data_IF_127839186424
#
_entry.id   IF_127839186424
#
_cell.length_a   1.000
_cell.length_b   1.000
_cell.length_c   1.000
_cell.angle_alpha   90.00
_cell.angle_beta   90.00
_cell.angle_gamma   90.00
#
_symmetry.space_group_name_H-M   'P 1'
#
loop_
_entity.id
_entity.type
_entity.pdbx_description
1 polymer ?
#
# COMPACT_ATOMS: atom_id res chain seq x y z
N UNK A 1 39.23 -65.01 11.53
CA UNK A 1 38.00 -64.81 11.29
C UNK A 1 37.61 -63.38 12.26
N UNK A 2 37.67 -62.48 11.15
CA UNK A 2 37.58 -61.02 11.29
C UNK A 2 36.35 -60.70 10.34
N UNK A 3 35.41 -59.85 11.07
CA UNK A 3 34.45 -59.38 10.44
C UNK A 3 34.08 -57.56 9.93
N UNK A 4 34.22 -57.40 8.94
CA UNK A 4 34.26 -55.91 8.65
C UNK A 4 33.10 -55.33 9.03
N UNK A 5 32.71 -54.74 9.63
CA UNK A 5 32.05 -53.84 10.23
C UNK A 5 31.42 -52.49 9.27
N UNK A 6 30.80 -52.26 8.04
CA UNK A 6 31.18 -50.99 7.17
C UNK A 6 30.26 -50.15 7.91
N UNK A 7 29.99 -49.42 8.61
CA UNK A 7 28.93 -47.73 8.52
C UNK A 7 29.45 -47.29 7.69
N UNK A 8 27.93 -46.97 7.11
CA UNK A 8 27.65 -45.93 5.91
C UNK A 8 27.49 -44.63 6.39
N UNK A 9 28.09 -43.66 6.98
CA UNK A 9 28.12 -42.64 7.30
C UNK A 9 27.01 -41.78 6.10
N UNK A 10 25.50 -41.64 6.03
CA UNK A 10 25.38 -40.72 5.61
C UNK A 10 25.23 -39.48 5.68
N UNK A 11 26.12 -38.70 4.80
CA UNK A 11 26.12 -37.16 4.77
C UNK A 11 24.91 -36.39 4.26
N UNK A 12 24.29 -35.85 5.45
CA UNK A 12 22.90 -34.49 5.11
C UNK A 12 23.47 -33.50 5.02
N UNK A 13 23.91 -33.46 3.70
CA UNK A 13 24.09 -32.01 3.52
C UNK A 13 22.80 -31.17 4.04
N UNK A 14 23.05 -29.90 4.81
CA UNK A 14 22.42 -29.08 5.12
C UNK A 14 21.43 -28.37 4.23
N UNK A 15 20.54 -28.08 4.75
CA UNK A 15 19.43 -27.88 3.78
C UNK A 15 19.65 -26.43 3.25
N UNK A 16 20.07 -25.69 1.98
CA UNK A 16 20.59 -24.44 1.75
C UNK A 16 19.65 -23.59 1.86
N UNK A 17 20.34 -22.79 2.93
CA UNK A 17 18.93 -21.74 3.22
C UNK A 17 19.09 -20.67 2.23
N UNK A 18 18.08 -20.84 1.36
CA UNK A 18 17.42 -19.70 0.56
C UNK A 18 18.04 -18.38 0.82
N UNK A 19 18.80 -17.86 0.30
CA UNK A 19 19.04 -15.87 0.60
C UNK A 19 17.36 -15.47 0.37
N UNK A 20 16.66 -15.27 1.11
CA UNK A 20 15.54 -14.55 0.81
C UNK A 20 15.86 -13.65 -0.59
N UNK A 21 15.39 -13.37 -1.28
CA UNK A 21 15.58 -12.36 -2.21
C UNK A 21 14.88 -10.84 -1.68
N UNK A 22 15.14 -10.15 -1.92
CA UNK A 22 14.63 -8.78 -1.43
C UNK A 22 12.96 -9.01 -2.17
N UNK A 23 11.85 -8.11 -1.48
CA UNK A 23 10.70 -8.46 -2.31
C UNK A 23 10.52 -7.21 -3.67
N UNK A 24 10.55 -7.69 -4.90
CA UNK A 24 10.40 -6.91 -5.78
C UNK A 24 9.12 -5.80 -5.53
N UNK A 25 9.21 -4.63 -6.20
CA UNK A 25 8.53 -3.39 -5.98
C UNK A 25 7.79 -3.51 -7.56
N UNK A 26 6.68 -3.47 -7.80
CA UNK A 26 5.82 -3.48 -9.02
C UNK A 26 4.68 -1.95 -8.86
N UNK A 27 3.98 -1.76 -9.92
CA UNK A 27 2.77 -1.30 -10.36
C UNK A 27 1.61 -2.84 -9.69
N UNK A 28 0.54 -1.96 -9.03
CA UNK A 28 -0.26 -2.89 -8.61
C UNK A 28 -1.26 -3.35 -9.91
N UNK A 29 -1.88 -4.26 -9.99
CA UNK A 29 -2.61 -4.53 -11.24
C UNK A 29 -4.05 -5.39 -10.82
N UNK A 30 -5.28 -5.63 -11.28
CA UNK A 30 -6.23 -6.11 -10.47
C UNK A 30 -6.47 -7.33 -10.41
N UNK A 31 -5.33 -8.23 -10.61
CA UNK A 31 -5.29 -9.39 -10.30
C UNK A 31 -4.69 -9.71 -8.55
N UNK A 32 -3.98 -8.61 -8.26
CA UNK A 32 -3.68 -8.49 -6.66
C UNK A 32 -4.69 -7.96 -5.90
N UNK A 33 -5.58 -7.93 -6.54
CA UNK A 33 -7.21 -6.93 -5.61
C UNK A 33 -7.27 -8.12 -4.20
N UNK A 34 -7.09 -9.58 -4.30
CA UNK A 34 -7.07 -10.72 -3.06
C UNK A 34 -6.21 -10.14 -2.29
N UNK A 35 -4.88 -10.02 -2.47
CA UNK A 35 -4.07 -10.09 -1.58
C UNK A 35 -3.93 -8.82 -1.60
N UNK A 36 -3.94 -7.27 -1.88
CA UNK A 36 -4.14 -6.22 -1.49
C UNK A 36 -5.42 -6.08 -0.11
N UNK A 37 -6.37 -6.79 0.04
CA UNK A 37 -7.47 -6.93 0.52
C UNK A 37 -7.05 -7.57 1.93
N UNK A 38 -6.56 -8.83 1.40
CA UNK A 38 -5.57 -9.70 2.67
C UNK A 38 -4.90 -8.06 4.06
N UNK A 39 -3.66 -7.60 3.41
CA UNK A 39 -2.46 -6.84 3.38
C UNK A 39 -3.71 -5.52 3.77
N UNK A 40 -4.51 -4.72 3.54
CA UNK A 40 -5.76 -3.90 4.23
C UNK A 40 -6.01 -4.37 5.05
N UNK A 41 -6.66 -5.62 6.00
CA UNK A 41 -6.53 -6.10 6.92
C UNK A 41 -5.56 -6.24 7.88
N UNK A 42 -4.70 -6.38 7.86
CA UNK A 42 -3.89 -5.91 8.72
C UNK A 42 -3.40 -4.29 9.22
N UNK A 43 -4.18 -3.47 8.30
CA UNK A 43 -4.24 -2.10 8.72
C UNK A 43 -5.19 -1.71 9.52
N UNK A 44 -6.74 -2.68 9.61
CA UNK A 44 -7.69 -2.24 10.31
C UNK A 44 -8.73 -1.76 9.25
N UNK A 45 -8.57 -2.18 8.08
CA UNK A 45 -9.33 -1.76 6.91
C UNK A 45 -9.93 -3.03 5.86
N UNK A 46 -10.31 -4.07 6.76
CA UNK A 46 -10.79 -4.90 6.20
C UNK A 46 -11.97 -4.99 5.21
N UNK A 47 -11.56 -5.35 4.05
CA UNK A 47 -12.43 -5.55 3.04
C UNK A 47 -12.58 -6.51 2.23
N UNK A 48 -14.14 -6.88 1.46
CA UNK A 48 -14.05 -8.15 0.71
C UNK A 48 -13.11 -7.60 -0.90
N UNK A 49 -12.44 -8.50 -1.46
CA UNK A 49 -11.72 -8.87 -2.81
C UNK A 49 -11.71 -8.13 -3.46
N UNK A 50 -13.80 -8.47 -3.85
CA UNK A 50 -14.03 -8.06 -5.12
C UNK A 50 -14.49 -6.48 -4.82
N UNK A 51 -14.66 -5.78 -3.44
CA UNK A 51 -14.40 -3.94 -3.22
C UNK A 51 -13.13 -3.67 -3.77
N UNK A 52 -12.12 -4.48 -3.02
CA UNK A 52 -11.57 -4.17 -3.33
C UNK A 52 -10.61 -3.94 -5.07
N UNK A 53 -11.27 -4.57 -5.73
CA UNK A 53 -11.08 -4.56 -7.13
C UNK A 53 -11.62 -3.51 -8.16
N UNK A 54 -12.72 -3.74 -7.70
CA UNK A 54 -13.58 -1.96 -7.71
C UNK A 54 -12.99 -0.90 -7.65
N UNK A 55 -12.57 -0.84 -6.58
CA UNK A 55 -11.41 0.23 -6.08
C UNK A 55 -10.27 0.39 -6.96
N UNK A 56 -9.60 -0.66 -7.53
CA UNK A 56 -8.90 -0.84 -8.38
C UNK A 56 -8.58 -0.04 -9.39
N UNK A 57 -10.06 -0.91 -10.37
CA UNK A 57 -10.76 -0.07 -11.13
C UNK A 57 -10.55 0.80 -11.37
N UNK A 58 -11.10 1.56 -10.41
CA UNK A 58 -11.75 3.06 -10.28
C UNK A 58 -10.40 3.40 -10.63
N UNK A 59 -9.20 3.71 -9.72
CA UNK A 59 -7.99 4.23 -9.27
C UNK A 59 -6.36 3.76 -10.68
N UNK A 60 -6.84 3.05 -11.11
CA UNK A 60 -5.53 2.39 -12.13
C UNK A 60 -5.93 3.00 -13.38
N UNK A 61 -5.23 3.48 -13.79
CA UNK A 61 -4.98 4.57 -14.82
C UNK A 61 -5.14 5.68 -15.02
N UNK A 62 -5.76 6.31 -13.52
CA UNK A 62 -5.47 7.68 -13.53
C UNK A 62 -4.22 8.10 -12.83
N UNK A 63 -3.99 9.68 -13.51
CA UNK A 63 -2.35 10.02 -13.56
C UNK A 63 -2.31 10.95 -11.82
N UNK A 64 -3.15 11.10 -11.65
CA UNK A 64 -3.06 11.62 -9.75
C UNK A 64 -3.29 10.45 -8.69
N UNK A 65 -2.98 9.27 -8.98
CA UNK A 65 -3.13 7.58 -8.28
C UNK A 65 -2.01 6.63 -8.80
N UNK A 66 -1.16 6.38 -7.69
CA UNK A 66 -0.25 5.46 -7.58
C UNK A 66 -0.87 4.39 -6.62
N UNK A 67 -1.14 3.20 -7.11
CA UNK A 67 -0.57 1.76 -6.00
C UNK A 67 0.65 1.09 -6.86
N UNK A 68 1.55 0.56 -5.58
CA UNK A 68 2.39 -0.06 -6.03
C UNK A 68 2.53 -1.12 -5.26
N UNK A 69 3.02 -2.76 -5.05
CA UNK A 69 2.51 -3.34 -4.26
C UNK A 69 4.34 -4.09 -4.42
N UNK A 70 4.71 -4.78 -2.87
CA UNK A 70 6.02 -5.49 -2.64
C UNK A 70 5.70 -7.03 -2.86
N UNK A 71 6.69 -7.97 -3.80
CA UNK A 71 6.39 -8.90 -4.23
C UNK A 71 7.34 -9.96 -3.57
N UNK A 72 7.11 -11.01 -2.78
CA UNK A 72 7.82 -11.77 -1.97
C UNK A 72 7.64 -13.23 -2.62
N UNK A 73 8.34 -14.04 -1.83
CA UNK A 73 8.37 -15.46 -2.66
C UNK A 73 6.86 -16.42 -2.54
N UNK A 74 6.27 -15.79 -1.88
CA UNK A 74 4.93 -16.42 -1.37
C UNK A 74 3.51 -15.48 -1.75
N UNK A 75 3.74 -14.31 -2.52
CA UNK A 75 2.77 -13.56 -2.50
C UNK A 75 3.20 -11.96 -2.37
N UNK A 76 2.07 -11.23 -2.45
CA UNK A 76 2.55 -9.84 -1.75
C UNK A 76 2.82 -9.55 -0.21
N UNK A 77 3.74 -8.57 0.17
CA UNK A 77 3.70 -9.03 1.27
C UNK A 77 4.00 -6.82 1.83
N UNK A 78 3.26 -6.39 0.68
CA UNK A 78 3.57 -5.07 1.50
C UNK A 78 2.59 -4.49 0.15
N UNK A 79 2.04 -3.40 0.55
CA UNK A 79 1.36 -1.92 -0.74
C UNK A 79 1.56 -0.98 0.06
N UNK A 80 1.82 0.11 -0.83
CA UNK A 80 1.37 1.53 -0.82
C UNK A 80 0.81 2.03 -2.45
N UNK A 81 0.02 3.02 -1.62
CA UNK A 81 -1.18 4.30 -2.62
C UNK A 81 -0.83 5.41 -1.93
N UNK A 82 -0.62 6.15 -2.83
CA UNK A 82 -0.48 7.69 -2.99
C UNK A 82 -1.48 8.48 -4.29
N UNK A 83 -2.13 9.45 -4.04
CA UNK A 83 -2.72 10.31 -4.64
C UNK A 83 -1.82 11.82 -4.78
N UNK A 84 -2.01 12.71 -5.39
CA UNK A 84 -1.63 14.13 -5.53
C UNK A 84 -2.85 14.65 -6.01
N UNK A 85 -2.92 16.27 -5.86
CA UNK A 85 -4.01 17.38 -6.38
C UNK A 85 -4.00 18.55 -6.22
N UNK A 86 -4.08 19.67 -6.50
CA UNK A 86 -3.98 20.93 -6.86
C UNK A 86 -4.91 21.68 -5.40
N UNK A 87 -3.72 22.15 -4.78
CA UNK A 87 -3.97 23.32 -3.78
C UNK A 87 -4.58 24.99 -4.22
N UNK A 88 -5.32 25.06 -3.07
CA UNK A 88 -6.22 26.17 -3.35
C UNK A 88 -5.66 27.95 -2.47
N UNK A 89 -4.73 26.93 -1.25
CA UNK A 89 -4.20 27.69 -0.40
C UNK A 89 -2.91 28.70 -0.66
N UNK A 90 -2.36 27.61 -1.90
CA UNK A 90 -0.88 27.53 -2.08
C UNK A 90 -0.38 27.27 -3.15
N UNK A 91 0.69 27.58 -4.02
CA UNK A 91 1.47 27.07 -5.50
C UNK A 91 1.65 25.83 -5.12
N UNK A 92 1.68 25.07 -6.28
CA UNK A 92 1.52 23.57 -6.31
C UNK A 92 0.52 22.83 -5.77
N UNK A 93 0.82 21.50 -5.96
CA UNK A 93 0.09 20.43 -5.85
C UNK A 93 0.84 19.79 -4.07
N UNK A 94 -0.46 19.13 -3.58
CA UNK A 94 -0.38 18.42 -2.03
C UNK A 94 -0.32 16.93 -2.70
N UNK A 95 0.63 16.05 -2.12
CA UNK A 95 0.41 14.99 -2.17
C UNK A 95 0.51 14.10 -1.20
N UNK A 96 -0.63 13.10 -0.77
CA UNK A 96 -1.24 12.13 0.00
C UNK A 96 -0.49 10.51 0.18
N UNK A 97 -0.11 10.43 0.84
CA UNK A 97 0.36 8.40 1.28
C UNK A 97 -1.39 8.35 2.34
N UNK A 98 -2.42 7.48 1.14
CA UNK A 98 -3.40 6.87 1.31
C UNK A 98 -3.31 5.62 2.55
N UNK A 99 -2.73 4.78 2.15
CA UNK A 99 -2.03 3.52 2.38
C UNK A 99 -0.57 3.33 2.68
N UNK A 100 -0.11 2.48 3.33
CA UNK A 100 1.48 2.07 3.32
C UNK A 100 1.47 0.95 4.37
N UNK A 101 0.94 -0.17 3.93
CA UNK A 101 1.45 -1.87 4.98
C UNK A 101 2.32 -2.71 4.28
N UNK A 102 3.01 -3.00 5.56
CA UNK A 102 3.98 -4.48 5.42
C UNK A 102 3.40 -5.22 5.49
N UNK A 103 3.05 -6.64 5.42
CA UNK A 103 2.74 -7.83 6.12
C UNK A 103 3.44 -8.12 7.43
N UNK A 104 3.19 -8.49 8.59
CA UNK A 104 3.35 -8.67 9.90
C UNK A 104 4.79 -9.59 10.18
N UNK A 105 4.97 -9.98 8.96
CA UNK A 105 5.88 -10.98 9.10
C UNK A 105 7.34 -10.76 8.44
N UNK A 106 7.19 -9.52 7.74
CA UNK A 106 8.45 -8.97 6.97
C UNK A 106 8.79 -7.68 7.04
N UNK A 107 7.84 -7.71 8.65
CA UNK A 107 8.29 -5.75 8.91
C UNK A 107 9.84 -5.92 9.93
N UNK A 108 9.78 -4.70 10.18
CA UNK A 108 11.29 -4.46 10.53
C UNK A 108 12.43 -4.77 9.61
N UNK A 109 12.44 -5.10 8.52
CA UNK A 109 13.23 -5.53 7.53
C UNK A 109 13.30 -4.24 6.52
N UNK A 110 13.12 -3.25 6.83
CA UNK A 110 13.35 -1.68 5.96
C UNK A 110 12.33 -2.01 4.83
N UNK A 111 11.44 -2.92 4.57
CA UNK A 111 10.08 -2.92 3.27
C UNK A 111 9.57 -1.59 3.11
N UNK A 112 9.16 -1.32 4.54
CA UNK A 112 7.93 0.17 4.38
C UNK A 112 9.08 1.41 3.86
N UNK A 113 10.51 1.19 4.07
CA UNK A 113 11.20 2.53 3.93
C UNK A 113 10.74 2.67 2.43
N UNK A 114 11.28 1.53 2.02
CA UNK A 114 11.64 0.95 0.12
C UNK A 114 10.15 1.49 -0.21
N UNK A 115 8.57 1.08 0.04
CA UNK A 115 7.28 1.55 -0.57
C UNK A 115 8.04 3.13 -0.47
N UNK A 116 8.31 3.18 0.82
CA UNK A 116 7.55 4.61 0.92
C UNK A 116 8.85 5.57 -0.04
N UNK A 117 9.59 5.08 0.00
CA UNK A 117 10.91 6.20 -1.06
C UNK A 117 10.73 6.33 -2.52
N UNK A 118 9.48 5.08 -2.50
CA UNK A 118 9.11 4.87 -4.26
C UNK A 118 7.80 5.97 -4.40
N UNK A 119 7.75 6.02 -3.41
CA UNK A 119 6.31 6.27 -3.34
C UNK A 119 6.73 8.02 -3.35
N UNK A 120 7.35 8.51 -2.57
CA UNK A 120 7.77 10.11 -2.31
C UNK A 120 8.81 10.19 -4.05
N UNK A 121 9.43 9.66 -4.49
CA UNK A 121 10.12 9.59 -5.72
C UNK A 121 9.22 9.98 -6.95
N UNK A 122 7.62 9.24 -7.13
CA UNK A 122 6.65 9.06 -7.90
C UNK A 122 6.16 10.74 -7.46
N UNK A 123 5.81 11.08 -6.55
CA UNK A 123 5.44 12.48 -5.59
C UNK A 123 6.56 13.55 -6.51
N UNK A 124 7.80 13.72 -6.40
CA UNK A 124 8.61 14.53 -6.74
C UNK A 124 8.59 14.78 -8.47
N UNK A 125 8.14 13.94 -9.12
CA UNK A 125 7.76 14.17 -10.31
C UNK A 125 6.41 15.05 -10.79
N UNK A 126 5.84 15.09 -10.27
CA UNK A 126 4.92 16.76 -10.22
C UNK A 126 5.24 17.54 -8.92
N UNK A 127 5.01 18.51 -9.20
CA UNK A 127 5.45 20.33 -8.29
C UNK A 127 4.64 19.92 -7.53
N UNK A 128 4.69 19.01 -6.73
CA UNK A 128 4.05 18.59 -5.02
C UNK A 128 5.11 18.97 -3.91
N UNK A 129 4.26 20.32 -3.58
CA UNK A 129 4.89 21.14 -2.19
C UNK A 129 5.40 20.46 -1.06
N UNK A 130 3.76 19.66 -0.91
CA UNK A 130 4.11 18.65 0.84
C UNK A 130 3.43 17.53 0.37
N UNK A 131 3.83 16.41 1.44
CA UNK A 131 3.75 15.00 1.10
C UNK A 131 2.69 14.96 2.54
N UNK A 132 1.65 14.49 2.80
CA UNK A 132 1.07 14.37 3.98
C UNK A 132 0.20 12.78 4.35
N UNK A 133 0.77 12.57 5.51
CA UNK A 133 -0.38 11.24 5.74
C UNK A 133 -1.15 11.14 7.04
N UNK A 134 -2.04 10.26 7.08
CA UNK A 134 -3.10 10.48 8.20
C UNK A 134 -2.57 9.16 8.55
N UNK A 135 -2.27 9.05 9.89
CA UNK A 135 -2.60 8.18 10.87
C UNK A 135 -3.20 8.09 12.08
N UNK A 136 -3.83 6.89 12.29
CA UNK A 136 -4.26 7.01 13.71
C UNK A 136 -3.66 7.17 15.06
N UNK A 137 -3.78 8.00 16.24
CA UNK A 137 -3.27 8.31 17.32
C UNK A 137 -3.13 6.82 18.14
N UNK A 138 -3.53 5.78 18.19
CA UNK A 138 -3.07 4.50 18.25
C UNK A 138 -1.81 3.62 17.45
N UNK A 139 -1.21 4.16 16.49
CA UNK A 139 -0.46 4.08 15.64
C UNK A 139 0.91 4.43 15.92
N UNK A 140 1.06 4.10 17.05
CA UNK A 140 2.84 4.81 17.59
C UNK A 140 3.95 4.28 17.10
N UNK A 141 4.05 3.16 16.69
CA UNK A 141 5.24 2.90 15.57
C UNK A 141 5.14 3.14 14.25
N UNK A 142 4.28 3.65 13.62
CA UNK A 142 4.02 4.26 12.45
C UNK A 142 4.03 5.60 12.73
N UNK A 143 3.61 6.76 14.05
CA UNK A 143 4.44 7.98 13.73
C UNK A 143 5.85 7.87 13.95
N UNK A 144 6.33 6.83 15.02
CA UNK A 144 7.60 6.96 15.12
C UNK A 144 8.86 6.52 13.57
N UNK A 145 7.97 5.67 12.73
CA UNK A 145 8.02 5.38 11.17
C UNK A 145 8.76 6.50 10.40
N UNK A 146 7.42 7.41 10.81
CA UNK A 146 7.09 8.61 9.52
C UNK A 146 7.89 9.72 10.14
N UNK A 147 8.07 9.70 11.48
CA UNK A 147 9.26 10.72 11.96
C UNK A 147 10.78 10.54 11.80
N UNK A 148 10.78 9.29 11.76
CA UNK A 148 12.39 8.91 11.83
C UNK A 148 13.00 9.35 9.91
N UNK A 149 11.89 9.53 9.70
CA UNK A 149 12.00 10.11 7.30
C UNK A 149 11.45 11.32 7.37
N UNK A 150 11.35 12.39 8.35
CA UNK A 150 11.10 13.57 8.52
C UNK A 150 10.18 13.92 7.99
N UNK A 151 8.61 13.18 8.95
CA UNK A 151 7.68 13.40 8.62
C UNK A 151 7.60 14.76 10.26
N UNK A 152 6.58 15.75 10.26
CA UNK A 152 5.97 16.13 11.58
C UNK A 152 4.72 16.11 11.71
N UNK A 153 4.11 15.73 12.88
CA UNK A 153 3.08 16.13 12.97
C UNK A 153 2.41 17.25 13.30
N UNK A 154 1.51 18.13 12.21
CA UNK A 154 0.85 19.20 11.86
C UNK A 154 -0.40 19.76 12.70
N UNK A 155 -1.39 18.83 12.92
CA UNK A 155 -2.80 19.03 13.19
C UNK A 155 -3.72 17.46 13.45
N UNK A 156 -4.66 18.25 13.38
CA UNK A 156 -5.90 16.83 13.76
C UNK A 156 -6.23 16.47 12.55
N UNK A 157 -6.77 15.46 12.64
CA UNK A 157 -7.71 14.60 11.45
C UNK A 157 -8.77 14.87 12.02
N UNK A 158 -10.15 15.62 11.30
CA UNK A 158 -11.62 15.27 12.00
C UNK A 158 -12.01 14.38 10.23
N UNK A 159 -13.07 13.59 11.21
CA UNK A 159 -13.70 12.62 9.85
C UNK A 159 -15.02 13.13 10.37
N UNK A 160 -16.44 13.35 9.18
CA UNK A 160 -17.65 12.71 9.26
C UNK A 160 -17.81 12.12 8.26
N UNK A 161 -18.52 11.14 8.62
CA UNK A 161 -19.42 9.96 8.03
C UNK A 161 -21.12 11.06 7.29
N UNK A 162 -20.89 10.98 5.92
CA UNK A 162 -22.09 11.79 5.02
C UNK A 162 -23.00 10.35 4.79
N UNK A 163 -22.61 9.34 5.07
CA UNK A 163 -23.76 8.03 4.48
C UNK A 163 -24.59 7.95 5.56
N UNK A 164 -26.08 7.72 5.10
CA UNK A 164 -27.32 7.73 6.11
C UNK A 164 -27.40 6.38 6.59
N UNK A 165 -26.79 6.28 8.09
CA UNK A 165 -26.61 5.06 8.81
C UNK A 165 -25.88 4.94 9.47
N UNK A 166 -25.42 6.34 9.99
CA UNK A 166 -24.48 6.27 10.88
C UNK A 166 -23.02 4.90 11.54
N UNK A 167 -22.67 4.98 10.17
CA UNK A 167 -21.90 3.86 10.58
C UNK A 167 -20.31 3.97 10.64
N UNK A 168 -19.24 3.12 11.39
CA UNK A 168 -17.99 3.58 11.08
C UNK A 168 -17.44 4.51 10.38
N UNK A 169 -16.88 5.71 10.33
CA UNK A 169 -15.94 6.19 9.27
C UNK A 169 -15.09 5.61 8.94
N UNK A 170 -14.65 4.70 9.19
CA UNK A 170 -13.63 3.54 8.62
C UNK A 170 -14.48 2.50 7.70
N UNK A 171 -16.18 2.21 8.28
CA UNK A 171 -16.62 1.24 7.01
C UNK A 171 -17.15 1.78 5.67
N UNK A 172 -16.16 2.34 5.01
CA UNK A 172 -17.38 2.97 3.76
C UNK A 172 -17.92 1.99 2.90
N UNK A 173 -19.04 1.49 2.90
CA UNK A 173 -19.66 0.67 1.21
C UNK A 173 -19.29 1.34 0.31
N UNK A 174 -19.38 0.15 -0.66
CA UNK A 174 -18.88 0.39 -1.68
C UNK A 174 -19.93 0.99 -2.53
N UNK A 175 -21.44 1.63 -2.00
CA UNK A 175 -22.34 1.61 -3.06
C UNK A 175 -22.20 3.45 -3.68
N UNK A 176 -21.08 3.99 -3.48
CA UNK A 176 -20.30 5.29 -4.45
C UNK A 176 -19.80 5.16 -5.27
N UNK A 177 -19.42 3.43 -5.68
CA UNK A 177 -18.46 3.86 -6.93
C UNK A 177 -18.76 3.81 -7.88
N UNK A 178 -20.27 3.17 -8.08
CA UNK A 178 -21.11 2.98 -9.30
C UNK A 178 -21.08 4.35 -10.23
N UNK A 179 -21.27 5.14 -9.41
CA UNK A 179 -21.20 6.89 -9.46
C UNK A 179 -20.16 7.26 -10.68
N UNK A 180 -19.18 6.81 -10.40
CA UNK A 180 -17.96 7.42 -10.65
C UNK A 180 -17.48 6.79 -12.02
N UNK A 181 -18.19 5.59 -12.33
CA UNK A 181 -17.68 5.16 -13.93
C UNK A 181 -18.74 5.95 -14.96
N UNK A 182 -19.35 7.03 -14.48
CA UNK A 182 -20.12 7.65 -15.57
C UNK A 182 -19.70 8.76 -15.74
N UNK A 183 -18.90 9.45 -15.19
CA UNK A 183 -17.93 10.91 -15.77
C UNK A 183 -16.84 10.89 -16.22
N UNK A 184 -16.53 9.97 -16.61
CA UNK A 184 -15.32 9.95 -18.04
C UNK A 184 -15.36 10.20 -19.42
N UNK A 185 -16.41 10.59 -20.15
CA UNK A 185 -16.21 11.44 -21.40
C UNK A 185 -15.54 12.47 -21.74
N UNK A 186 -14.64 12.63 -22.44
CA UNK A 186 -14.06 13.53 -22.41
C UNK A 186 -15.14 15.09 -23.37
N UNK A 187 -14.75 15.68 -23.25
CA UNK A 187 -15.79 16.97 -23.93
C UNK A 187 -14.80 17.04 -25.06
N UNK A 188 -15.86 16.73 -26.04
CA UNK A 188 -15.26 16.85 -27.59
C UNK A 188 -15.38 18.71 -28.12
N UNK A 189 -13.83 19.09 -27.99
CA UNK A 189 -14.10 20.60 -28.42
C UNK A 189 -15.18 20.24 -30.61
N UNK A 190 -15.87 21.01 -29.62
CA UNK A 190 -16.55 21.55 -31.26
C UNK A 190 -16.03 23.15 -31.10
N UNK A 191 -15.37 23.02 -32.71
CA UNK A 191 -14.80 24.60 -33.27
C UNK A 191 -16.63 25.76 -33.49
#
# INVERSE_FOLDING_TARGET
MCAKNSSKNAFTAPLSLRSASKPAIRPATLVDAREIAALLGELDYPSPAGSVRLRLEAILGRDDYWVLVAEGDRGLVGVVSVCWGLCLEQDGCWGQILALVVAAAERGQGLGARLLAHAEAWLRAVPVARIIVASSQRRTAAHRFYQNRGYRATGLRFVKSLAAGGGDPHQMDNSGLSAFRTSGEPASTRH
#
